data_IF_220123545982
#
_entry.id   IF_220123545982
#
_cell.length_a   1.000
_cell.length_b   1.000
_cell.length_c   1.000
_cell.angle_alpha   90.00
_cell.angle_beta   90.00
_cell.angle_gamma   90.00
#
_symmetry.space_group_name_H-M   'P 1'
#
loop_
_entity.id
_entity.type
_entity.pdbx_description
1 polymer ?
#
# COMPACT_ATOMS: atom_id res chain seq x y z
N UNK A 1 -5.60 0.11 -23.82
CA UNK A 1 -5.42 0.04 -22.33
C UNK A 1 -7.06 -0.66 -22.08
N UNK A 2 -6.59 -1.53 -21.19
CA UNK A 2 -7.36 -2.31 -20.70
C UNK A 2 -8.79 -2.09 -19.39
N UNK A 3 -9.65 -1.43 -19.59
CA UNK A 3 -10.75 -0.63 -19.13
C UNK A 3 -10.35 -0.94 -17.59
N UNK A 4 -10.72 -2.09 -17.16
CA UNK A 4 -10.09 -2.65 -15.76
C UNK A 4 -8.73 -1.59 -15.03
N UNK A 5 -8.06 -1.60 -16.14
CA UNK A 5 -6.73 -1.31 -15.89
C UNK A 5 -6.82 0.27 -15.40
N UNK A 6 -7.65 0.47 -16.57
CA UNK A 6 -7.73 2.20 -16.11
C UNK A 6 -8.67 3.04 -15.11
N UNK A 7 -9.73 1.77 -14.45
CA UNK A 7 -10.40 2.52 -13.56
C UNK A 7 -9.53 2.05 -12.51
N UNK A 8 -8.53 1.23 -12.24
CA UNK A 8 -7.66 0.91 -11.05
C UNK A 8 -6.65 2.19 -11.08
N UNK A 9 -6.15 2.78 -11.82
CA UNK A 9 -5.24 3.58 -11.94
C UNK A 9 -6.42 5.13 -11.20
N UNK A 10 -7.44 5.33 -11.82
CA UNK A 10 -8.58 6.37 -11.17
C UNK A 10 -8.49 6.29 -9.81
N UNK A 11 -9.16 5.51 -9.56
CA UNK A 11 -9.46 4.89 -7.90
C UNK A 11 -8.70 5.35 -7.17
N UNK A 12 -7.68 4.52 -7.80
CA UNK A 12 -6.53 4.72 -6.93
C UNK A 12 -5.27 6.11 -6.64
N UNK A 13 -6.02 6.93 -7.42
CA UNK A 13 -5.36 8.04 -7.34
C UNK A 13 -6.59 8.89 -6.38
N UNK A 14 -7.88 8.64 -6.72
CA UNK A 14 -8.31 9.47 -5.66
C UNK A 14 -8.54 8.97 -4.40
N UNK A 15 -7.95 7.42 -3.98
CA UNK A 15 -7.88 7.52 -2.57
C UNK A 15 -6.60 8.09 -2.52
N UNK A 16 -5.28 8.09 -2.93
CA UNK A 16 -4.08 8.82 -2.80
C UNK A 16 -4.60 10.36 -2.36
N UNK A 17 -5.13 10.45 -2.69
CA UNK A 17 -5.71 12.56 -2.86
C UNK A 17 -6.19 12.58 -1.36
N UNK A 18 -7.03 11.37 -1.52
CA UNK A 18 -8.25 11.44 -0.30
C UNK A 18 -7.58 11.35 0.86
N UNK A 19 -6.26 10.25 1.06
CA UNK A 19 -5.37 9.74 2.10
C UNK A 19 -4.39 10.53 2.52
N UNK A 20 -3.91 11.70 0.93
CA UNK A 20 -3.15 12.57 1.75
C UNK A 20 -3.90 14.22 2.49
N UNK A 21 -5.34 14.25 1.74
CA UNK A 21 -5.93 15.79 2.28
C UNK A 21 -6.03 15.77 3.70
N UNK A 22 -6.21 15.05 4.03
CA UNK A 22 -6.51 15.00 6.08
C UNK A 22 -5.16 14.77 7.09
N UNK A 23 -4.02 14.58 6.47
CA UNK A 23 -2.95 14.78 6.68
C UNK A 23 -2.63 16.39 6.70
N UNK A 24 -2.39 16.85 5.66
CA UNK A 24 -1.75 18.04 5.96
C UNK A 24 -3.32 19.01 6.62
N UNK A 25 -4.33 18.84 6.60
CA UNK A 25 -5.67 19.47 7.38
C UNK A 25 -5.86 19.45 8.75
N UNK A 26 -5.34 17.60 9.35
CA UNK A 26 -5.88 17.25 9.96
C UNK A 26 -4.73 17.05 11.12
N UNK A 27 -3.60 16.45 10.69
CA UNK A 27 -2.36 15.64 11.10
C UNK A 27 -2.52 14.91 11.54
N UNK A 28 -3.95 14.08 10.89
CA UNK A 28 -4.55 12.65 11.30
C UNK A 28 -3.31 11.46 9.93
N UNK A 29 -2.38 10.46 10.19
CA UNK A 29 -1.64 9.94 9.84
C UNK A 29 -2.32 8.48 10.33
N UNK A 30 -2.32 7.58 10.97
CA UNK A 30 -3.07 6.44 11.26
C UNK A 30 -3.86 6.10 10.69
N UNK A 31 -5.18 6.76 10.47
CA UNK A 31 -6.68 6.94 10.41
C UNK A 31 -6.51 6.61 8.25
N UNK A 32 -5.41 7.72 8.34
CA UNK A 32 -5.54 8.20 6.57
C UNK A 32 -4.41 7.32 6.10
N UNK A 33 -3.33 6.96 6.37
CA UNK A 33 -2.33 6.04 5.52
C UNK A 33 -2.15 4.14 4.81
N UNK A 34 -3.46 3.87 5.50
CA UNK A 34 -4.39 2.74 4.54
C UNK A 34 -4.67 2.88 3.20
N UNK A 35 -5.70 4.46 3.18
CA UNK A 35 -6.01 4.78 2.32
C UNK A 35 -5.27 5.34 1.56
N UNK A 36 -4.51 6.31 1.91
CA UNK A 36 -2.90 6.81 0.53
C UNK A 36 -2.30 5.53 0.36
N UNK A 37 -1.75 4.45 0.83
CA UNK A 37 -0.75 3.71 0.23
C UNK A 37 -1.61 2.46 -0.54
N UNK A 38 -2.70 2.15 0.11
CA UNK A 38 -3.90 1.61 -0.45
C UNK A 38 -4.28 1.93 -2.30
N UNK A 39 -3.86 3.33 -1.70
CA UNK A 39 -4.26 4.22 -3.47
C UNK A 39 -3.36 4.26 -4.54
N UNK A 40 -2.03 4.02 -3.93
CA UNK A 40 -0.89 3.73 -4.23
C UNK A 40 -0.77 2.92 -4.97
N UNK A 41 -0.67 1.51 -4.16
CA UNK A 41 -0.68 -0.08 -4.33
C UNK A 41 -1.57 -0.10 -5.40
N UNK A 42 -2.91 0.48 -5.83
CA UNK A 42 -4.01 -0.06 -6.91
C UNK A 42 -3.54 1.01 -7.71
N UNK A 43 -2.58 2.18 -7.79
CA UNK A 43 -2.12 2.63 -9.35
C UNK A 43 -1.01 1.69 -9.75
N UNK A 44 -0.12 1.39 -8.97
CA UNK A 44 1.21 0.21 -9.77
C UNK A 44 0.13 -1.13 -10.21
N UNK A 45 -0.61 -1.59 -9.62
CA UNK A 45 -1.26 -3.20 -9.88
C UNK A 45 -2.32 -2.54 -11.58
N UNK A 46 -2.66 -1.46 -11.77
CA UNK A 46 -3.34 -0.80 -12.61
C UNK A 46 -2.06 -0.68 -13.94
N UNK A 47 -1.26 0.32 -13.47
CA UNK A 47 -0.30 0.30 -14.40
C UNK A 47 0.49 -0.62 -14.97
N UNK A 48 1.26 -1.99 -14.13
CA UNK A 48 1.38 -2.98 -14.87
C UNK A 48 0.12 -3.51 -15.32
N UNK A 49 -0.93 -4.18 -14.87
CA UNK A 49 -1.62 -5.10 -15.79
C UNK A 49 -2.06 -4.18 -16.88
N UNK A 50 -2.13 -3.62 -17.20
CA UNK A 50 -2.49 -2.29 -18.29
C UNK A 50 -1.09 -2.99 -19.30
N UNK A 51 0.24 -2.94 -18.76
CA UNK A 51 0.99 -3.60 -20.01
C UNK A 51 1.40 -4.64 -19.98
N UNK A 52 0.53 -5.76 -19.20
CA UNK A 52 0.68 -7.45 -18.66
C UNK A 52 1.77 -7.87 -18.48
N UNK A 53 2.59 -6.98 -17.96
CA UNK A 53 4.01 -7.90 -17.39
C UNK A 53 3.75 -7.81 -15.70
N UNK A 54 4.04 -8.82 -14.72
CA UNK A 54 4.40 -9.33 -13.72
C UNK A 54 5.32 -9.39 -13.64
N UNK A 55 6.72 -8.93 -13.43
CA UNK A 55 8.28 -9.08 -13.86
C UNK A 55 8.69 -8.29 -12.28
N UNK A 56 10.06 -8.60 -12.23
CA UNK A 56 11.03 -7.89 -11.16
C UNK A 56 10.24 -7.01 -10.58
N UNK A 57 10.28 -5.50 -11.63
CA UNK A 57 9.68 -4.20 -11.58
C UNK A 57 8.67 -3.98 -11.03
N UNK A 58 7.73 -4.74 -11.43
CA UNK A 58 6.32 -5.06 -10.35
C UNK A 58 6.03 -5.24 -9.16
N UNK A 59 7.19 -6.07 -8.84
CA UNK A 59 7.33 -6.52 -7.54
C UNK A 59 7.99 -5.78 -6.53
N UNK A 60 9.10 -5.18 -6.86
CA UNK A 60 9.95 -4.52 -6.63
C UNK A 60 9.04 -3.46 -5.63
N UNK A 61 8.41 -2.91 -7.05
CA UNK A 61 7.35 -1.46 -6.55
C UNK A 61 6.40 -1.44 -5.35
N UNK A 62 5.81 -2.75 -5.84
CA UNK A 62 4.54 -2.94 -4.61
C UNK A 62 5.43 -3.33 -3.23
N UNK A 63 6.77 -4.07 -2.74
CA UNK A 63 7.67 -4.40 -2.05
C UNK A 63 7.78 -2.91 -1.14
N UNK A 64 8.53 -2.39 -2.48
CA UNK A 64 8.79 -0.66 -1.52
C UNK A 64 7.40 0.29 -1.13
N UNK A 65 6.16 -0.26 -1.34
CA UNK A 65 4.72 0.56 -0.84
C UNK A 65 5.06 -0.06 0.47
N UNK A 66 4.65 -1.44 0.30
CA UNK A 66 4.97 -2.49 1.38
C UNK A 66 5.51 -1.65 2.59
N UNK A 67 6.99 -1.93 2.17
CA UNK A 67 8.03 -1.55 3.11
C UNK A 67 7.99 0.27 3.84
N UNK A 68 7.52 1.23 2.66
CA UNK A 68 6.74 2.47 3.19
C UNK A 68 5.95 2.41 4.05
N UNK A 69 4.77 1.55 3.96
CA UNK A 69 4.03 1.07 5.15
C UNK A 69 4.55 1.02 6.92
N UNK A 70 5.07 -0.90 6.01
CA UNK A 70 6.30 -0.85 7.20
C UNK A 70 6.95 0.29 8.24
N UNK A 71 7.11 0.89 7.59
CA UNK A 71 8.25 2.38 8.28
C UNK A 71 7.27 3.39 8.62
N UNK A 72 6.02 3.72 7.73
CA UNK A 72 4.99 4.53 8.83
C UNK A 72 4.88 3.87 9.95
N UNK A 73 4.21 2.59 10.07
CA UNK A 73 3.58 2.04 11.52
C UNK A 73 4.94 2.37 12.55
N UNK A 74 6.14 1.95 11.90
CA UNK A 74 7.33 2.48 13.08
C UNK A 74 7.47 3.46 13.45
N UNK A 75 7.44 4.62 12.36
CA UNK A 75 7.45 6.08 12.76
C UNK A 75 6.27 6.42 13.79
N UNK A 76 4.87 6.12 13.50
CA UNK A 76 3.94 6.25 14.54
C UNK A 76 4.44 5.68 15.98
N UNK A 77 4.76 4.22 16.13
CA UNK A 77 4.73 3.93 17.27
C UNK A 77 5.81 4.45 18.03
N UNK A 78 6.99 4.96 17.53
CA UNK A 78 7.86 5.62 17.99
C UNK A 78 8.20 6.91 18.27
N UNK A 79 7.81 7.50 17.31
CA UNK A 79 7.43 9.48 17.46
C UNK A 79 6.43 9.83 17.60
N UNK A 80 5.25 9.10 17.51
CA UNK A 80 3.87 9.64 17.37
C UNK A 80 2.86 8.98 18.45
N UNK A 81 3.18 9.05 19.44
CA UNK A 81 2.81 8.15 20.86
C UNK A 81 1.53 8.07 20.99
N UNK A 82 1.43 9.79 21.24
CA UNK A 82 0.09 10.12 21.40
C UNK A 82 -1.04 9.78 20.64
N UNK A 83 -0.88 10.06 19.17
CA UNK A 83 -1.81 9.62 18.19
C UNK A 83 -2.10 8.23 18.05
N UNK A 84 -1.04 7.36 18.62
CA UNK A 84 -0.96 6.04 18.44
C UNK A 84 -1.78 5.40 19.86
N UNK A 85 -1.77 5.99 20.87
CA UNK A 85 -2.66 5.51 21.97
C UNK A 85 -4.10 5.83 21.93
N UNK A 86 -4.17 7.25 21.35
CA UNK A 86 -5.95 7.46 20.68
C UNK A 86 -6.66 6.46 20.06
N UNK A 87 -5.78 5.87 19.07
CA UNK A 87 -5.93 5.00 17.53
C UNK A 87 -5.51 3.79 17.82
N UNK A 88 -5.22 3.10 18.97
CA UNK A 88 -4.72 2.03 19.65
C UNK A 88 -5.49 0.66 18.12
N UNK A 89 -6.74 0.72 18.58
CA UNK A 89 -7.38 -0.48 17.45
C UNK A 89 -6.81 -0.23 16.04
N UNK A 90 -6.90 1.10 15.58
CA UNK A 90 -6.34 1.46 13.94
C UNK A 90 -5.49 0.74 13.49
N UNK A 91 -4.22 1.25 14.87
CA UNK A 91 -3.08 0.83 14.66
C UNK A 91 -2.81 -0.66 14.70
N UNK A 92 -3.66 -1.57 15.23
CA UNK A 92 -3.58 -3.13 15.40
C UNK A 92 -4.10 -3.17 14.18
N UNK A 93 -5.22 -2.60 13.47
CA UNK A 93 -5.82 -3.13 12.15
C UNK A 93 -4.97 -2.99 10.76
N UNK A 94 -3.89 -1.66 11.05
CA UNK A 94 -2.79 -1.20 10.14
C UNK A 94 -1.46 -2.49 10.53
N UNK A 95 -1.45 -2.89 11.24
CA UNK A 95 -0.19 -3.69 11.25
C UNK A 95 -1.15 -5.17 10.89
N UNK A 96 -2.02 -5.46 11.08
CA UNK A 96 -2.65 -6.49 10.54
C UNK A 96 -2.83 -6.84 9.07
N UNK A 97 -3.28 -5.36 8.52
CA UNK A 97 -3.24 -5.38 7.18
C UNK A 97 -1.81 -5.05 6.15
N UNK A 98 -0.98 -4.78 6.84
CA UNK A 98 0.66 -4.97 6.47
C UNK A 98 1.01 -6.55 6.55
N UNK A 99 0.68 -7.21 7.97
CA UNK A 99 1.11 -8.04 8.10
C UNK A 99 0.66 -9.31 6.94
N UNK A 100 -1.06 -9.02 6.25
CA UNK A 100 -1.52 -9.29 4.95
C UNK A 100 -1.06 -9.46 3.96
N UNK A 101 -0.50 -8.14 3.61
CA UNK A 101 0.18 -7.45 2.20
C UNK A 101 1.76 -8.10 1.96
N UNK A 102 2.45 -8.61 2.97
CA UNK A 102 3.44 -9.05 3.15
C UNK A 102 3.25 -10.40 2.65
N UNK A 103 2.36 -11.46 3.18
CA UNK A 103 2.42 -12.86 2.87
C UNK A 103 1.62 -12.91 1.75
N UNK A 104 0.61 -12.11 1.37
CA UNK A 104 -0.07 -11.82 -0.07
C UNK A 104 1.12 -11.68 -1.25
N UNK A 105 1.39 -10.63 -1.00
CA UNK A 105 2.55 -10.41 -2.49
C UNK A 105 3.72 -11.53 -2.07
N UNK A 106 4.48 -11.52 -1.25
CA UNK A 106 5.66 -12.45 -0.51
C UNK A 106 5.19 -13.98 -1.33
N UNK A 107 4.11 -14.26 -1.47
CA UNK A 107 3.60 -15.96 -1.66
C UNK A 107 3.23 -15.85 -3.06
N UNK A 108 2.89 -14.30 -3.96
CA UNK A 108 2.75 -14.71 -5.73
C UNK A 108 4.14 -14.11 -5.66
N UNK A 109 5.17 -13.32 -4.98
CA UNK A 109 6.51 -13.69 -5.66
C UNK A 109 7.34 -14.88 -5.46
N UNK A 110 7.02 -15.48 -4.19
CA UNK A 110 7.99 -16.89 -4.42
C UNK A 110 7.15 -18.01 -5.85
N UNK A 111 6.17 -17.75 -5.40
CA UNK A 111 5.72 -19.14 -6.78
C UNK A 111 6.12 -18.25 -8.09
N UNK A 112 6.07 -17.42 -8.47
CA UNK A 112 6.30 -16.49 -9.75
C UNK A 112 8.18 -17.21 -10.02
N UNK A 113 8.59 -16.72 -8.82
CA UNK A 113 10.31 -17.30 -8.73
C UNK A 113 10.50 -18.59 -9.41
N UNK A 114 9.87 -19.59 -8.33
CA UNK A 114 9.60 -21.07 -8.58
C UNK A 114 9.35 -21.23 -9.84
N UNK A 115 8.62 -20.62 -10.51
CA UNK A 115 8.60 -20.95 -12.18
C UNK A 115 9.34 -20.32 -12.90
N UNK A 116 10.37 -19.38 -12.97
CA UNK A 116 10.80 -18.80 -13.53
C UNK A 116 10.14 -18.01 -14.49
N UNK A 117 9.44 -17.17 -14.28
CA UNK A 117 7.87 -16.30 -14.57
C UNK A 117 8.44 -14.85 -14.11
N UNK A 118 9.84 -14.96 -13.34
CA UNK A 118 10.37 -13.39 -12.85
C UNK A 118 10.86 -12.37 -13.46
#
# INVERSE_FOLDING_TARGET
MKTGSMIEIIIGSIFTVFGLLPLFLYGELISNMAIMLGGILLIIIGIFRNKGYFNKNYFMAIFSVIALWGLMLLYIYLFRTNEYLESTNIFYFQMLLFILLVIFFGRAYILRLKKGNL
#
